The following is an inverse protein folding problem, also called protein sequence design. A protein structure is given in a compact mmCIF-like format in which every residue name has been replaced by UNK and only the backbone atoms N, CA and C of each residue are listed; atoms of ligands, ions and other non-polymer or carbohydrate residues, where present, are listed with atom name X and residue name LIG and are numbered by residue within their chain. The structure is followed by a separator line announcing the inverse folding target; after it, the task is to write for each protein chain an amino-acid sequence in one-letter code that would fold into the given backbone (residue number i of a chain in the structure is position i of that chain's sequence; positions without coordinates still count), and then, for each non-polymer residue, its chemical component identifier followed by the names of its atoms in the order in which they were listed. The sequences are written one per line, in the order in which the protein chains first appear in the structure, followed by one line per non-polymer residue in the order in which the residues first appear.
data_IF_701822949894
#
_entry.id   IF_701822949894
#
_cell.length_a   1.000
_cell.length_b   1.000
_cell.length_c   1.000
_cell.angle_alpha   90.00
_cell.angle_beta   90.00
_cell.angle_gamma   90.00
#
_symmetry.space_group_name_H-M   'P 1'
#
loop_
_entity.id
_entity.type
_entity.pdbx_description
1 polymer ?
#
# COMPACT_ATOMS: atom_id res chain seq x y z
N UNK A 1 -11.58 31.96 -4.75
CA UNK A 1 -11.41 30.74 -5.95
C UNK A 1 -9.92 30.15 -6.05
N UNK A 2 -10.04 28.84 -6.47
CA UNK A 2 -8.60 28.05 -6.65
C UNK A 2 -8.27 28.32 -8.19
N UNK A 3 -7.03 28.01 -7.79
CA UNK A 3 -6.15 28.47 -9.47
C UNK A 3 -6.62 27.00 -10.05
N UNK A 4 -6.50 27.47 -11.35
CA UNK A 4 -6.82 27.24 -12.92
C UNK A 4 -6.44 25.68 -12.89
N UNK A 5 -5.31 25.16 -12.51
CA UNK A 5 -4.60 23.80 -12.29
C UNK A 5 -5.16 23.08 -11.02
N UNK A 6 -5.66 23.66 -10.27
CA UNK A 6 -6.13 22.92 -9.12
C UNK A 6 -6.83 21.28 -9.00
N UNK A 7 -6.44 20.68 -8.24
CA UNK A 7 -6.61 19.16 -8.55
C UNK A 7 -7.33 18.78 -7.54
N UNK A 8 -8.66 17.99 -8.19
CA UNK A 8 -9.70 17.99 -7.92
C UNK A 8 -9.83 16.04 -7.64
N UNK A 9 -9.75 15.55 -6.88
CA UNK A 9 -9.86 14.27 -6.57
C UNK A 9 -10.74 13.39 -5.81
N UNK A 10 -10.89 12.22 -6.08
CA UNK A 10 -11.78 11.22 -5.35
C UNK A 10 -10.86 10.26 -4.88
N UNK A 11 -10.28 9.44 -3.84
CA UNK A 11 -9.81 8.02 -3.19
C UNK A 11 -10.03 6.97 -2.68
N UNK A 12 -9.09 5.68 -2.61
CA UNK A 12 -9.49 4.53 -2.60
C UNK A 12 -8.62 3.90 -2.12
N UNK A 13 -8.65 2.32 -1.72
CA UNK A 13 -7.80 1.80 -1.52
C UNK A 13 -8.43 0.64 -1.41
N UNK A 14 -7.24 -0.34 -1.85
CA UNK A 14 -7.54 -1.99 -2.80
C UNK A 14 -8.35 -2.64 -2.00
N UNK A 15 -7.93 -3.38 -0.72
CA UNK A 15 -8.73 -3.83 0.37
C UNK A 15 -9.95 -3.27 0.58
N UNK A 16 -10.59 -1.96 0.40
CA UNK A 16 -11.44 -1.42 0.81
C UNK A 16 -12.95 -1.82 -0.27
N UNK A 17 -12.36 -1.88 -1.51
CA UNK A 17 -13.42 -1.63 -2.47
C UNK A 17 -12.99 -2.82 -3.77
N UNK A 18 -11.83 -3.00 -3.88
CA UNK A 18 -11.97 -4.09 -4.92
C UNK A 18 -12.47 -5.23 -5.15
N UNK A 19 -12.73 -5.91 -3.58
CA UNK A 19 -13.47 -7.63 -3.84
C UNK A 19 -12.19 -8.31 -4.38
N UNK A 20 -12.69 -9.41 -4.91
CA UNK A 20 -12.34 -10.50 -5.66
C UNK A 20 -11.24 -11.23 -5.17
N UNK A 21 -11.39 -11.69 -3.68
CA UNK A 21 -10.10 -11.79 -2.71
C UNK A 21 -8.92 -13.03 -2.95
N UNK A 22 -9.40 -13.94 -3.60
CA UNK A 22 -8.66 -15.03 -4.40
C UNK A 22 -8.72 -15.20 -6.01
N UNK A 23 -9.53 -13.72 -6.50
CA UNK A 23 -9.25 -13.87 -7.98
C UNK A 23 -8.00 -13.79 -8.65
N UNK A 24 -7.74 -14.87 -9.89
CA UNK A 24 -6.34 -14.30 -10.54
C UNK A 24 -5.25 -14.35 -9.85
N UNK A 25 -4.63 -15.14 -9.30
CA UNK A 25 -3.78 -15.49 -8.72
C UNK A 25 -3.68 -14.34 -7.70
N UNK A 26 -4.10 -13.50 -6.81
CA UNK A 26 -3.92 -13.04 -6.00
C UNK A 26 -4.14 -13.92 -4.76
N UNK A 27 -2.87 -13.78 -3.97
CA UNK A 27 -2.49 -13.97 -2.37
C UNK A 27 -3.51 -13.32 -1.32
N UNK A 28 -2.95 -14.03 -0.19
CA UNK A 28 -3.55 -13.27 1.31
C UNK A 28 -2.83 -12.45 1.84
N UNK A 29 -3.50 -11.17 2.07
CA UNK A 29 -2.75 -10.19 2.36
C UNK A 29 -3.16 -10.46 4.19
N UNK A 30 -2.64 -9.43 5.20
CA UNK A 30 -2.38 -9.35 6.14
C UNK A 30 -4.27 -9.13 6.83
N UNK A 31 -4.47 -8.51 5.84
CA UNK A 31 -5.83 -7.52 6.51
C UNK A 31 -6.93 -8.91 5.83
N UNK A 32 -6.69 -9.68 4.66
CA UNK A 32 -7.42 -11.12 4.82
C UNK A 32 -7.40 -11.93 5.93
N UNK A 33 -6.26 -11.90 6.26
CA UNK A 33 -6.10 -13.02 7.41
C UNK A 33 -6.70 -11.88 8.82
N UNK A 34 -6.61 -10.61 8.81
CA UNK A 34 -7.31 -10.42 9.71
C UNK A 34 -8.80 -10.01 10.19
N UNK A 35 -9.16 -9.92 8.66
CA UNK A 35 -10.51 -9.79 8.53
C UNK A 35 -11.44 -11.12 8.97
N UNK A 36 -10.75 -12.27 8.35
CA UNK A 36 -11.01 -13.51 9.01
C UNK A 36 -10.87 -14.48 9.88
N UNK A 37 -10.44 -13.43 11.04
CA UNK A 37 -10.11 -14.04 12.57
C UNK A 37 -11.59 -13.49 13.18
N UNK A 38 -12.69 -14.01 13.99
CA UNK A 38 -13.75 -13.84 14.35
C UNK A 38 -13.47 -12.89 15.03
N UNK A 39 -14.58 -11.99 15.38
CA UNK A 39 -14.17 -10.65 16.13
C UNK A 39 -13.57 -9.66 15.85
N UNK A 40 -13.13 -9.82 14.86
CA UNK A 40 -11.57 -8.56 14.77
C UNK A 40 -12.61 -7.49 14.14
N UNK A 41 -13.27 -7.80 13.41
CA UNK A 41 -13.96 -7.03 12.10
C UNK A 41 -15.53 -6.81 12.94
N UNK A 42 -16.70 -6.06 12.83
CA UNK A 42 -17.73 -5.80 13.24
C UNK A 42 -18.73 -6.47 12.32
N UNK A 43 -19.58 -7.24 12.61
CA UNK A 43 -20.64 -8.11 11.96
C UNK A 43 -19.56 -9.07 11.59
N UNK A 44 -18.87 -9.45 11.49
CA UNK A 44 -17.53 -10.31 10.51
C UNK A 44 -17.79 -10.14 9.17
N UNK A 45 -17.88 -8.43 9.25
CA UNK A 45 -17.39 -8.14 7.61
C UNK A 45 -15.84 -8.73 6.90
N UNK A 46 -15.68 -8.52 6.13
CA UNK A 46 -14.63 -8.80 5.78
C UNK A 46 -14.40 -8.40 4.12
N UNK A 47 -13.18 -8.34 3.23
CA UNK A 47 -12.83 -7.37 1.90
C UNK A 47 -13.13 -8.05 0.74
N UNK A 48 -13.98 -9.53 0.86
CA UNK A 48 -14.23 -10.76 0.09
C UNK A 48 -14.49 -10.59 -1.39
N UNK A 49 -16.00 -9.46 -1.45
CA UNK A 49 -16.78 -9.04 -2.59
C UNK A 49 -16.31 -7.23 -2.69
N UNK A 50 -16.32 -6.76 -1.01
CA UNK A 50 -16.27 -5.22 -1.05
C UNK A 50 -17.20 -4.42 -1.34
N UNK A 51 -16.68 -3.61 -2.53
CA UNK A 51 -17.40 -2.93 -3.45
C UNK A 51 -17.78 -3.37 -4.98
N UNK A 52 -16.84 -4.75 -5.09
CA UNK A 52 -17.02 -5.60 -6.27
C UNK A 52 -16.02 -4.58 -7.35
N UNK A 53 -15.19 -3.24 -7.43
CA UNK A 53 -14.30 -2.64 -7.97
C UNK A 53 -13.61 -3.42 -8.90
N UNK A 54 -12.65 -4.48 -8.55
CA UNK A 54 -12.39 -5.63 -9.23
C UNK A 54 -13.27 -5.78 -10.44
N UNK A 55 -14.43 -6.05 -10.68
CA UNK A 55 -15.07 -6.85 -11.81
C UNK A 55 -16.33 -5.60 -12.42
N UNK A 56 -16.19 -4.46 -11.68
CA UNK A 56 -17.30 -3.44 -12.07
C UNK A 56 -16.11 -1.71 -12.30
N UNK A 57 -14.88 -1.65 -12.74
CA UNK A 57 -14.04 -0.76 -13.03
C UNK A 57 -14.71 0.01 -13.86
N UNK A 58 -15.50 -0.52 -15.19
CA UNK A 58 -15.85 0.74 -15.91
C UNK A 58 -17.25 1.30 -15.44
N UNK A 59 -17.85 1.09 -14.30
CA UNK A 59 -18.94 1.97 -13.89
C UNK A 59 -18.23 2.87 -12.80
N UNK A 60 -17.57 2.29 -12.05
CA UNK A 60 -16.93 3.49 -11.30
C UNK A 60 -16.04 4.49 -11.77
N UNK A 61 -15.48 3.97 -13.34
CA UNK A 61 -14.76 5.00 -13.78
C UNK A 61 -16.14 6.43 -14.55
N UNK A 62 -16.90 5.34 -14.66
CA UNK A 62 -18.21 6.49 -15.31
C UNK A 62 -18.67 7.21 -13.96
N UNK A 63 -18.94 6.94 -13.11
CA UNK A 63 -19.35 7.60 -11.90
C UNK A 63 -17.88 8.73 -11.48
N UNK A 64 -16.78 8.88 -11.87
CA UNK A 64 -16.09 9.57 -11.47
C UNK A 64 -15.78 10.80 -12.41
N UNK A 65 -16.00 10.44 -13.65
CA UNK A 65 -16.24 11.09 -14.81
C UNK A 65 -17.41 12.09 -14.69
N UNK A 66 -18.79 11.77 -14.10
CA UNK A 66 -20.15 12.50 -13.70
C UNK A 66 -19.78 13.27 -12.61
N UNK A 67 -18.84 12.72 -11.65
CA UNK A 67 -18.30 13.36 -10.50
C UNK A 67 -17.85 15.09 -10.95
N UNK A 68 -17.44 14.95 -11.98
CA UNK A 68 -16.17 15.71 -12.66
C UNK A 68 -14.98 15.76 -11.71
N UNK A 69 -14.49 14.97 -11.36
CA UNK A 69 -12.92 15.38 -10.66
C UNK A 69 -12.27 14.66 -11.93
N UNK A 70 -11.07 15.54 -11.18
CA UNK A 70 -9.74 15.62 -12.58
C UNK A 70 -9.00 14.21 -12.46
N UNK A 71 -8.84 14.06 -11.16
CA UNK A 71 -8.10 13.04 -10.58
C UNK A 71 -8.23 12.03 -10.10
N UNK A 72 -7.93 10.41 -9.90
CA UNK A 72 -8.13 9.22 -8.93
C UNK A 72 -7.05 8.59 -8.05
N UNK A 73 -7.26 8.91 -6.71
CA UNK A 73 -6.18 8.26 -6.06
C UNK A 73 -6.18 7.02 -6.03
N UNK A 74 -5.80 5.55 -5.98
CA UNK A 74 -6.12 4.61 -6.00
C UNK A 74 -4.81 3.92 -4.93
N UNK A 75 -5.04 2.44 -4.56
CA UNK A 75 -3.75 2.06 -4.27
C UNK A 75 -3.85 0.63 -5.10
N UNK A 76 -2.58 -0.42 -4.69
CA UNK A 76 -2.65 -1.30 -5.58
C UNK A 76 -2.51 -2.13 -4.38
N UNK A 77 -3.16 -3.66 -5.05
CA UNK A 77 -3.17 -4.34 -4.09
C UNK A 77 -1.65 -5.33 -3.93
N UNK A 78 -0.98 -5.29 -3.70
CA UNK A 78 0.38 -6.12 -3.78
C UNK A 78 0.15 -7.62 -3.60
N UNK A 79 -0.46 -8.19 -3.37
CA UNK A 79 -0.77 -9.80 -2.58
C UNK A 79 -1.44 -10.06 -4.44
N UNK A 80 -1.75 -9.23 -5.53
CA UNK A 80 -2.32 -9.46 -6.79
C UNK A 80 -0.82 -8.72 -7.90
N UNK A 81 0.35 -8.26 -7.25
CA UNK A 81 1.15 -8.21 -8.05
C UNK A 81 2.43 -9.23 -7.72
N UNK A 82 2.77 -9.27 -6.65
CA UNK A 82 3.84 -9.83 -6.20
C UNK A 82 3.36 -10.81 -5.07
N UNK A 83 2.07 -12.13 -5.12
CA UNK A 83 1.55 -13.11 -4.48
C UNK A 83 2.48 -13.44 -3.18
N UNK A 84 3.62 -13.88 -3.45
CA UNK A 84 4.37 -14.13 -2.44
C UNK A 84 5.34 -13.64 -1.84
N UNK A 85 5.18 -11.71 -2.01
CA UNK A 85 5.99 -10.98 -1.84
C UNK A 85 6.83 -10.31 -2.18
N UNK A 86 7.56 -11.64 -2.94
CA UNK A 86 8.97 -11.53 -3.43
C UNK A 86 9.07 -11.47 -4.96
N UNK A 87 10.09 -10.40 -5.81
CA UNK A 87 10.13 -10.77 -7.00
C UNK A 87 10.67 -11.85 -8.01
N UNK A 88 10.32 -13.19 -7.18
CA UNK A 88 10.35 -14.27 -8.00
C UNK A 88 9.34 -15.19 -8.55
N UNK A 89 8.30 -14.44 -8.14
CA UNK A 89 6.59 -14.34 -8.83
C UNK A 89 6.17 -13.72 -9.08
N UNK A 90 6.21 -13.12 -10.11
CA UNK A 90 5.21 -11.70 -10.14
C UNK A 90 3.32 -12.66 -11.02
N UNK A 91 2.55 -11.70 -10.38
CA UNK A 91 1.65 -11.85 -11.55
C UNK A 91 1.29 -10.86 -12.62
N UNK A 92 1.85 -11.64 -13.41
CA UNK A 92 1.61 -10.72 -15.00
C UNK A 92 0.32 -10.95 -16.01
N UNK A 93 -0.53 -10.26 -15.37
CA UNK A 93 -2.31 -10.06 -16.02
C UNK A 93 -2.26 -9.70 -16.86
N UNK A 94 -1.74 -8.05 -16.95
CA UNK A 94 -2.30 -7.27 -17.84
C UNK A 94 -1.53 -6.32 -18.41
N UNK A 95 -0.27 -6.46 -18.35
CA UNK A 95 1.13 -5.45 -19.01
C UNK A 95 0.93 -4.38 -18.46
N UNK A 96 0.38 -3.96 -17.44
CA UNK A 96 -0.17 -2.70 -17.06
C UNK A 96 1.30 -1.69 -16.56
N UNK A 97 1.67 -0.78 -17.15
CA UNK A 97 3.32 0.37 -16.50
C UNK A 97 2.19 0.72 -15.56
N UNK A 98 3.31 0.27 -14.42
CA UNK A 98 2.97 0.69 -12.98
C UNK A 98 4.34 2.07 -12.79
N UNK A 99 3.43 3.61 -12.58
CA UNK A 99 4.44 4.85 -12.79
C UNK A 99 4.55 5.01 -11.44
N UNK A 100 3.88 4.16 -10.17
CA UNK A 100 4.47 4.49 -8.43
C UNK A 100 3.84 3.44 -7.81
N UNK A 101 5.02 3.52 -6.27
CA UNK A 101 4.45 2.66 -5.39
C UNK A 101 4.22 3.64 -4.19
N UNK A 102 3.30 3.64 -3.19
CA UNK A 102 3.08 4.00 -2.21
C UNK A 102 2.77 3.02 -1.27
N UNK A 103 3.61 3.07 0.19
CA UNK A 103 3.25 2.70 1.42
C UNK A 103 2.06 3.23 1.97
N UNK A 104 1.71 2.39 2.18
CA UNK A 104 -0.09 2.16 3.24
C UNK A 104 0.47 2.18 4.72
N UNK A 105 1.04 2.70 5.24
CA UNK A 105 0.84 4.01 5.92
C UNK A 105 2.59 4.37 6.76
N UNK A 106 2.42 5.58 6.20
CA UNK A 106 4.04 5.88 7.04
C UNK A 106 3.84 5.21 8.54
N UNK A 107 2.41 5.70 9.42
CA UNK A 107 2.33 5.36 10.54
C UNK A 107 1.09 4.71 11.17
N UNK A 108 1.52 3.85 12.22
CA UNK A 108 0.59 3.28 12.71
C UNK A 108 -1.12 4.23 13.07
N UNK A 109 -2.27 4.32 12.61
CA UNK A 109 -3.10 4.56 12.27
C UNK A 109 -3.93 4.38 13.35
N UNK A 110 -5.47 5.33 13.73
CA UNK A 110 -6.61 4.34 14.27
C UNK A 110 -7.13 3.83 13.73
N UNK A 111 -7.62 2.52 14.36
CA UNK A 111 -7.87 1.68 13.54
C UNK A 111 -9.48 1.65 14.39
N UNK A 112 -10.63 1.80 13.30
CA UNK A 112 -12.31 2.11 13.98
C UNK A 112 -12.47 1.05 15.12
N UNK A 113 -12.20 -0.46 15.30
CA UNK A 113 -12.67 -1.57 15.84
C UNK A 113 -11.35 -1.62 17.13
N UNK A 114 -10.42 -1.05 17.17
CA UNK A 114 -9.34 -1.80 17.85
C UNK A 114 -8.41 -0.82 18.39
N UNK A 115 -8.79 0.34 18.07
CA UNK A 115 -7.63 1.89 17.71
C UNK A 115 -6.13 1.40 18.10
N UNK A 116 -5.52 1.85 18.47
CA UNK A 116 -4.09 1.80 18.34
C UNK A 116 -3.51 0.41 18.56
N UNK A 117 -3.74 -0.55 18.64
CA UNK A 117 -3.88 -1.58 19.01
C UNK A 117 -2.98 -2.79 18.00
N UNK A 118 -3.55 -2.43 16.77
CA UNK A 118 -3.02 -3.07 15.55
C UNK A 118 -2.08 -1.77 14.94
N UNK A 119 -1.13 -2.56 14.25
CA UNK A 119 0.37 -1.73 14.11
C UNK A 119 0.59 -1.99 11.97
N UNK A 120 -0.35 -1.41 11.64
CA UNK A 120 0.09 -1.67 10.16
C UNK A 120 0.84 -0.53 9.56
N UNK A 121 1.25 0.72 10.02
CA UNK A 121 2.02 1.21 9.47
C UNK A 121 3.30 1.48 9.51
N UNK A 122 4.09 1.86 8.85
CA UNK A 122 6.34 1.70 9.05
C UNK A 122 6.44 2.14 10.24
N UNK A 123 5.78 3.03 10.87
CA UNK A 123 6.18 3.46 11.97
C UNK A 123 5.40 3.53 12.88
N UNK A 124 5.72 3.05 14.64
CA UNK A 124 4.52 3.15 15.30
C UNK A 124 5.37 4.27 16.33
N UNK A 125 3.84 4.93 17.14
CA UNK A 125 4.04 6.35 17.69
C UNK A 125 4.21 5.40 19.54
N UNK A 126 5.21 5.77 20.17
CA UNK A 126 5.53 5.52 21.67
C UNK A 126 4.50 6.44 22.57
N UNK A 127 3.22 6.04 22.77
CA UNK A 127 2.29 6.96 23.24
C UNK A 127 2.69 6.74 25.21
N UNK A 128 3.19 5.97 25.60
CA UNK A 128 3.91 5.67 26.76
C UNK A 128 4.79 6.73 27.25
N UNK A 129 5.58 7.55 26.44
CA UNK A 129 6.21 8.82 26.69
C UNK A 129 5.65 10.02 26.54
N UNK A 130 5.75 11.03 26.83
CA UNK A 130 4.59 12.29 26.83
C UNK A 130 5.54 12.86 25.41
N UNK A 131 6.63 12.91 25.29
CA UNK A 131 6.99 13.31 24.03
C UNK A 131 6.71 12.82 22.47
N UNK A 132 5.90 11.35 22.35
CA UNK A 132 5.26 10.87 21.30
C UNK A 132 6.44 10.27 20.68
N UNK A 133 7.58 10.00 20.70
CA UNK A 133 7.90 9.85 19.55
C UNK A 133 7.49 8.46 18.33
N UNK A 134 8.03 8.77 17.31
CA UNK A 134 8.09 8.04 16.37
C UNK A 134 9.30 6.74 16.02
N UNK A 135 8.85 5.48 16.34
CA UNK A 135 9.58 4.64 16.18
C UNK A 135 9.94 3.88 15.27
N UNK A 136 10.51 3.72 14.47
CA UNK A 136 10.79 2.89 13.10
C UNK A 136 10.91 1.71 13.38
N UNK A 137 10.07 0.60 12.48
CA UNK A 137 9.78 -0.59 12.47
C UNK A 137 10.77 -1.34 11.41
N UNK A 138 11.30 -2.60 11.43
CA UNK A 138 12.00 -3.33 10.69
C UNK A 138 11.47 -3.37 9.38
N UNK A 139 10.50 -2.81 8.93
CA UNK A 139 9.90 -3.03 7.53
C UNK A 139 10.44 -1.51 7.23
N UNK A 140 10.83 -0.32 7.67
CA UNK A 140 11.23 0.68 7.54
C UNK A 140 12.95 0.73 6.56
N UNK A 141 13.96 -0.53 7.55
CA UNK A 141 14.90 -0.58 6.49
C UNK A 141 14.58 -1.67 5.67
N UNK A 142 14.04 -2.33 4.87
CA UNK A 142 13.43 -3.12 4.24
C UNK A 142 12.70 -2.31 2.84
N UNK A 143 11.83 -0.92 2.81
CA UNK A 143 11.06 -0.31 2.40
C UNK A 143 12.59 1.07 2.18
N UNK A 144 13.16 1.41 2.45
CA UNK A 144 14.51 1.84 2.57
C UNK A 144 15.61 1.55 1.16
N UNK A 145 15.43 0.40 1.14
CA UNK A 145 16.23 -0.58 0.52
C UNK A 145 15.30 -0.53 -0.83
N UNK A 146 14.16 -1.11 -0.88
CA UNK A 146 13.54 -0.81 -2.12
C UNK A 146 14.05 0.75 -3.08
N UNK A 147 13.74 1.54 -1.74
CA UNK A 147 13.30 2.75 -2.83
C UNK A 147 14.84 3.18 -2.90
N UNK A 148 16.23 3.13 -1.93
CA UNK A 148 17.55 3.09 -2.56
C UNK A 148 17.75 2.39 -3.85
N UNK A 149 17.15 1.60 -4.18
CA UNK A 149 17.72 0.40 -5.35
C UNK A 149 16.56 0.60 -6.35
N UNK A 150 15.63 1.44 -6.36
CA UNK A 150 14.51 1.65 -7.35
C UNK A 150 14.11 0.78 -7.59
N UNK A 151 13.95 -0.79 -7.15
CA UNK A 151 13.62 -1.84 -7.13
C UNK A 151 13.75 -2.58 -5.97
N UNK A 152 13.52 -4.49 -6.31
CA UNK A 152 13.53 -5.11 -4.97
C UNK A 152 14.98 -5.99 -5.18
N UNK A 153 15.51 -5.49 -4.59
CA UNK A 153 16.95 -6.63 -5.08
C UNK A 153 16.67 -7.61 -4.54
N UNK A 154 17.29 -8.89 -5.20
CA UNK A 154 17.73 -10.73 -4.91
C UNK A 154 18.23 -10.61 -4.15
N UNK A 155 17.52 -11.38 -3.21
CA UNK A 155 18.15 -11.55 -1.92
C UNK A 155 19.57 -12.94 -1.76
N UNK A 156 19.41 -13.49 -2.98
CA UNK A 156 19.81 -14.79 -3.38
C UNK A 156 21.62 -13.59 -4.20
N UNK A 157 21.19 -12.66 -5.08
CA UNK A 157 22.41 -11.75 -5.69
C UNK A 157 23.08 -11.27 -4.46
N UNK A 158 23.79 -11.35 -3.54
CA UNK A 158 24.55 -10.95 -2.19
C UNK A 158 24.01 -9.23 -2.22
N UNK A 159 24.82 -8.24 -1.58
CA UNK A 159 24.33 -6.66 -1.00
C UNK A 159 24.63 -6.34 -2.62
N UNK A 160 23.71 -5.45 -2.77
CA UNK A 160 23.12 -4.98 -3.77
C UNK A 160 24.15 -3.62 -3.87
N UNK A 161 24.54 -2.87 -5.04
CA UNK A 161 25.27 -2.15 -5.29
C UNK A 161 25.14 -0.55 -4.58
N UNK A 162 23.31 -0.26 -4.74
CA UNK A 162 22.68 0.36 -4.44
C UNK A 162 23.07 0.61 -2.62
N UNK A 163 22.99 -0.61 -2.19
CA UNK A 163 23.74 -0.28 -0.60
C UNK A 163 25.10 -0.67 0.17
N UNK A 164 25.68 -0.37 -1.21
CA UNK A 164 27.27 0.53 -0.76
C UNK A 164 27.12 2.08 -0.70
N UNK A 165 27.70 2.45 0.86
CA UNK A 165 27.69 3.38 1.25
C UNK A 165 28.36 4.56 -0.10
N UNK A 166 27.67 5.05 -0.58
CA UNK A 166 28.49 6.61 -1.28
C UNK A 166 30.22 7.06 -0.85
N UNK A 167 31.04 7.24 -1.32
CA UNK A 167 32.21 7.58 -1.06
C UNK A 167 31.75 9.05 -0.26
N UNK A 168 32.04 9.34 0.63
CA UNK A 168 31.85 10.83 1.47
C UNK A 168 32.26 11.96 0.32
N UNK A 169 31.43 12.59 -0.32
CA UNK A 169 31.77 13.85 -1.89
C UNK A 169 30.50 13.50 -2.83
N UNK A 170 30.05 14.81 -2.38
CA UNK A 170 28.68 15.35 -3.31
C UNK A 170 27.32 14.76 -3.09
N UNK A 171 26.56 15.57 -2.41
CA UNK A 171 25.30 15.85 -2.02
C UNK A 171 25.05 16.24 -3.37
N UNK A 172 24.26 15.52 -4.90
CA UNK A 172 23.34 15.73 -5.17
C UNK A 172 22.42 16.20 -4.86
N UNK A 173 21.58 17.88 -5.15
CA UNK A 173 20.62 18.34 -4.97
C UNK A 173 19.58 17.31 -6.22
N UNK A 174 18.51 17.02 -5.10
CA UNK A 174 17.03 17.08 -6.15
C UNK A 174 16.32 18.03 -6.92
#
# INVERSE_FOLDING_TARGET
MFPQDFLWSSATAAYQIEGGWRADGKSLSIWDKFAHTPLKIFDSDNGDIACDSYNKIDEDIAILKQLGVNHYRFSISWTRVLPDGTTNHINELDNVDVQGYTAWSLMDNLEWATGFSERFGLFYVNRSDPNVPRVAKESVSFFSTIINCNGFPDPASGPHDCLKPEPEGNCRRL
#
